data_IF_259943420174
#
_entry.id   IF_259943420174
#
_cell.length_a   1.000
_cell.length_b   1.000
_cell.length_c   1.000
_cell.angle_alpha   90.00
_cell.angle_beta   90.00
_cell.angle_gamma   90.00
#
_symmetry.space_group_name_H-M   'P 1'
#
loop_
_entity.id
_entity.type
_entity.pdbx_description
1 polymer ?
#
# COMPACT_ATOMS: atom_id res chain seq x y z
N UNK A 1 4.63 15.57 -4.58
CA UNK A 1 3.85 15.79 -4.61
C UNK A 1 2.90 16.93 -5.62
N UNK A 2 2.32 18.18 -4.74
CA UNK A 2 2.56 18.92 -5.81
C UNK A 2 2.53 19.08 -7.08
N UNK A 3 3.58 19.01 -7.77
CA UNK A 3 4.21 19.02 -9.22
C UNK A 3 3.24 18.06 -9.84
N UNK A 4 3.53 16.74 -9.33
CA UNK A 4 2.75 15.53 -10.06
C UNK A 4 1.57 16.00 -9.91
N UNK A 5 0.28 16.59 -9.61
CA UNK A 5 -0.90 16.79 -9.02
C UNK A 5 -1.19 18.15 -10.30
N UNK A 6 -0.21 18.94 -10.20
CA UNK A 6 -0.68 19.88 -10.95
C UNK A 6 -0.38 19.58 -12.21
N UNK A 7 0.87 18.60 -13.07
CA UNK A 7 0.77 18.20 -14.42
C UNK A 7 -0.37 17.07 -14.52
N UNK A 8 -1.18 16.65 -13.67
CA UNK A 8 -1.89 15.76 -14.51
C UNK A 8 -3.07 16.34 -14.23
N UNK A 9 -3.79 17.83 -13.48
CA UNK A 9 -4.54 18.54 -13.77
C UNK A 9 -4.35 19.69 -14.85
N UNK A 10 -2.79 20.04 -15.34
CA UNK A 10 -2.75 20.70 -16.61
C UNK A 10 -3.10 19.76 -17.91
N UNK A 11 -2.70 18.53 -17.80
CA UNK A 11 -3.10 17.15 -18.96
C UNK A 11 -4.06 16.97 -18.96
N UNK A 12 -4.82 16.71 -18.26
CA UNK A 12 -5.97 16.00 -17.85
C UNK A 12 -7.51 16.60 -17.05
N UNK A 13 -6.93 17.79 -16.87
CA UNK A 13 -8.36 18.48 -15.91
C UNK A 13 -9.16 18.31 -14.89
N UNK A 14 -8.61 16.82 -14.59
CA UNK A 14 -9.11 16.11 -12.89
C UNK A 14 -7.56 14.72 -12.37
N UNK A 15 -8.49 14.48 -11.46
CA UNK A 15 -7.33 12.92 -11.06
C UNK A 15 -8.74 12.45 -10.20
N UNK A 16 -8.94 10.90 -10.91
CA UNK A 16 -9.93 10.15 -10.29
C UNK A 16 -9.77 9.18 -9.84
N UNK A 17 -8.55 8.54 -9.74
CA UNK A 17 -7.92 7.48 -9.10
C UNK A 17 -6.11 7.58 -8.59
N UNK A 18 -6.30 7.37 -7.30
CA UNK A 18 -4.61 7.56 -6.56
C UNK A 18 -4.36 6.58 -6.13
N UNK A 19 -3.52 5.90 -6.47
CA UNK A 19 -2.62 4.53 -6.01
C UNK A 19 -1.23 4.60 -5.50
N UNK A 20 -1.06 4.64 -4.45
CA UNK A 20 0.30 5.13 -3.52
C UNK A 20 0.98 4.00 -3.47
N UNK A 21 1.17 3.51 -4.45
CA UNK A 21 2.70 2.11 -4.51
C UNK A 21 3.50 2.47 -4.20
N UNK A 22 4.04 3.92 -4.40
CA UNK A 22 5.82 3.79 -4.19
C UNK A 22 6.64 3.50 -2.40
N UNK A 23 7.26 3.09 -2.42
CA UNK A 23 7.78 2.62 -1.45
C UNK A 23 9.44 1.78 -1.17
N UNK A 24 9.88 2.51 0.09
CA UNK A 24 11.59 1.40 0.08
C UNK A 24 11.81 0.90 1.31
N UNK A 25 12.75 -0.29 1.34
CA UNK A 25 12.79 -0.71 2.59
C UNK A 25 14.32 -0.34 3.19
N UNK A 26 14.94 -0.48 4.16
CA UNK A 26 16.04 -0.37 4.81
C UNK A 26 16.00 -1.15 5.66
N UNK A 27 16.52 -2.63 5.94
CA UNK A 27 15.85 -3.59 6.49
C UNK A 27 17.04 -3.78 7.42
N UNK A 28 17.28 -3.98 8.99
CA UNK A 28 18.30 -4.21 9.66
C UNK A 28 17.46 -4.79 11.13
N UNK A 29 18.40 -5.50 11.69
CA UNK A 29 17.65 -5.40 13.34
C UNK A 29 17.76 -4.03 13.77
N UNK A 30 16.95 -4.20 15.12
CA UNK A 30 16.50 -3.53 16.02
C UNK A 30 18.20 -2.77 16.08
N UNK A 31 18.57 -3.34 16.87
CA UNK A 31 19.97 -2.70 17.36
C UNK A 31 21.42 -2.19 16.61
N UNK A 32 20.61 -2.70 15.24
CA UNK A 32 21.95 -1.84 14.44
C UNK A 32 20.61 -0.82 13.19
N UNK A 33 19.98 -0.52 13.71
CA UNK A 33 18.92 0.20 12.57
C UNK A 33 19.29 1.62 13.33
N UNK A 34 19.24 2.36 11.80
CA UNK A 34 19.75 3.90 12.33
C UNK A 34 18.55 4.54 12.02
N UNK A 35 19.03 5.91 13.16
CA UNK A 35 17.43 6.79 12.91
C UNK A 35 17.34 7.10 11.26
N UNK A 36 17.98 7.57 10.67
CA UNK A 36 18.34 7.49 8.93
C UNK A 36 17.37 6.86 8.56
N UNK A 37 17.63 5.19 8.72
CA UNK A 37 17.07 4.29 7.73
C UNK A 37 15.50 4.61 8.50
N UNK A 38 15.27 4.49 9.49
CA UNK A 38 13.93 4.42 10.12
C UNK A 38 13.28 5.86 9.59
N UNK A 39 13.87 6.84 9.46
CA UNK A 39 13.38 7.98 8.74
C UNK A 39 12.81 8.09 7.44
N UNK A 40 13.90 7.48 6.62
CA UNK A 40 14.52 7.44 5.34
C UNK A 40 12.86 6.34 4.99
N UNK A 41 12.49 5.34 5.32
CA UNK A 41 11.24 4.53 5.53
C UNK A 41 9.91 5.27 5.51
N UNK A 42 9.79 5.83 6.58
CA UNK A 42 8.88 6.47 7.40
C UNK A 42 7.91 7.53 6.27
N UNK A 43 9.16 8.23 6.27
CA UNK A 43 8.85 9.89 5.17
C UNK A 43 9.03 9.72 3.43
N UNK A 44 9.38 8.50 2.93
CA UNK A 44 8.94 7.54 1.76
C UNK A 44 7.77 6.98 1.30
N UNK A 45 7.45 6.11 2.53
CA UNK A 45 6.34 5.40 2.61
C UNK A 45 5.08 6.07 3.05
N UNK A 46 4.84 6.20 4.01
CA UNK A 46 4.03 6.42 4.81
C UNK A 46 3.76 8.45 4.65
N UNK A 47 5.00 8.91 4.87
CA UNK A 47 4.56 10.64 4.63
C UNK A 47 4.21 11.26 3.31
N UNK A 48 4.83 10.58 2.69
CA UNK A 48 4.55 10.18 1.18
C UNK A 48 3.14 10.23 0.61
N UNK A 49 3.20 8.86 0.88
CA UNK A 49 1.03 8.78 0.88
C UNK A 49 0.89 9.35 1.55
N UNK A 50 0.70 10.01 2.70
CA UNK A 50 -0.05 11.08 3.27
C UNK A 50 0.39 12.39 2.59
N UNK A 51 1.28 13.27 1.96
CA UNK A 51 1.27 13.93 1.51
C UNK A 51 0.38 13.98 0.07
N UNK A 52 0.27 12.65 -0.84
CA UNK A 52 -0.39 12.23 -2.32
C UNK A 52 -1.79 12.35 -1.81
N UNK A 53 -2.46 11.51 -0.91
CA UNK A 53 -3.44 11.49 -0.28
C UNK A 53 -4.40 12.92 -0.01
N UNK A 54 -3.62 13.91 0.58
CA UNK A 54 -4.23 15.11 0.77
C UNK A 54 -4.49 16.08 -0.65
N UNK A 55 -3.50 15.82 -1.59
CA UNK A 55 -3.74 16.16 -2.69
C UNK A 55 -4.42 16.18 -3.56
N UNK A 56 -4.73 14.83 -3.52
CA UNK A 56 -5.97 13.57 -4.04
C UNK A 56 -7.39 13.75 -3.76
N UNK A 57 -7.35 14.27 -2.24
CA UNK A 57 -8.53 14.70 -1.70
C UNK A 57 -9.12 16.05 -1.41
N UNK A 58 -7.95 16.78 -1.69
CA UNK A 58 -8.79 18.49 -1.60
C UNK A 58 -9.18 18.28 -3.56
N UNK A 59 -9.16 17.47 -4.58
CA UNK A 59 -9.85 17.38 -5.56
C UNK A 59 -10.98 16.54 -5.52
N UNK A 60 -10.62 15.50 -5.39
CA UNK A 60 -11.60 14.53 -5.37
C UNK A 60 -13.22 15.02 -4.52
N UNK A 61 -12.80 15.61 -3.21
CA UNK A 61 -13.86 16.33 -2.39
C UNK A 61 -14.67 16.80 -3.45
N UNK A 62 -14.15 17.81 -3.93
CA UNK A 62 -15.22 18.43 -5.07
C UNK A 62 -15.66 18.09 -6.03
N UNK A 63 -14.84 17.05 -6.80
CA UNK A 63 -15.66 16.38 -7.75
C UNK A 63 -16.87 15.30 -7.65
N UNK A 64 -16.98 15.44 -6.66
CA UNK A 64 -17.84 14.58 -5.37
C UNK A 64 -17.24 12.70 -5.86
N UNK A 65 -16.20 12.71 -5.85
CA UNK A 65 -16.23 10.84 -6.52
C UNK A 65 -14.13 10.85 -6.96
N UNK A 66 -14.21 9.82 -6.33
CA UNK A 66 -12.67 10.10 -6.15
C UNK A 66 -12.18 8.69 -5.94
N UNK A 67 -11.02 7.38 -5.86
CA UNK A 67 -10.74 6.75 -5.19
C UNK A 67 -9.32 6.15 -4.78
N UNK A 68 -8.40 6.28 -3.83
CA UNK A 68 -7.14 6.33 -3.09
C UNK A 68 -7.69 4.58 -2.71
N UNK A 69 -6.25 4.15 -3.64
CA UNK A 69 -5.82 2.54 -3.04
C UNK A 69 -4.18 2.94 -2.52
N UNK A 70 -3.88 2.46 -1.05
CA UNK A 70 -2.53 2.73 -0.48
C UNK A 70 -2.06 0.99 -0.58
N UNK A 71 -0.83 0.66 -1.00
CA UNK A 71 -0.23 -0.83 -0.74
C UNK A 71 0.33 -0.37 0.45
N UNK A 72 0.03 -1.26 1.54
CA UNK A 72 0.23 -2.05 2.64
C UNK A 72 1.19 -3.23 2.25
N UNK A 73 1.57 -3.59 3.17
CA UNK A 73 2.06 -5.25 3.09
C UNK A 73 1.28 -5.88 4.42
N UNK A 74 1.28 -7.10 4.11
CA UNK A 74 1.41 -8.48 5.46
C UNK A 74 2.07 -8.25 6.47
N UNK A 75 3.20 -7.62 5.81
CA UNK A 75 4.44 -7.74 7.44
C UNK A 75 3.53 -6.40 8.48
N UNK A 76 2.65 -5.64 7.80
CA UNK A 76 2.30 -4.77 8.63
C UNK A 76 1.06 -5.01 9.39
N UNK A 77 0.42 -6.20 8.99
CA UNK A 77 -0.58 -6.87 10.02
C UNK A 77 0.30 -8.16 10.84
N UNK A 78 1.46 -8.70 10.58
CA UNK A 78 2.22 -9.81 11.33
C UNK A 78 3.41 -9.25 11.61
N UNK A 79 4.00 -8.85 11.32
CA UNK A 79 5.45 -8.20 11.46
C UNK A 79 6.36 -9.03 10.72
N UNK A 80 8.04 -8.60 10.81
CA UNK A 80 8.76 -9.58 10.63
C UNK A 80 10.22 -8.92 11.28
N UNK A 81 10.96 -9.73 11.62
CA UNK A 81 12.31 -9.50 11.76
C UNK A 81 13.07 -8.86 11.17
N UNK A 82 14.11 -7.70 11.59
CA UNK A 82 14.64 -6.39 10.48
C UNK A 82 13.86 -5.63 10.42
N UNK A 83 12.64 -5.45 10.23
CA UNK A 83 11.90 -4.96 9.25
C UNK A 83 11.01 -3.77 10.01
N UNK A 84 11.72 -3.52 11.36
CA UNK A 84 10.69 -2.20 12.34
C UNK A 84 10.14 -1.05 11.37
N UNK A 85 11.04 -0.75 11.11
CA UNK A 85 10.36 0.27 10.08
C UNK A 85 9.95 0.40 9.22
N UNK A 86 9.38 -0.49 8.26
CA UNK A 86 8.60 -0.97 7.07
C UNK A 86 7.47 -1.39 7.93
N UNK A 87 7.33 -2.11 8.72
CA UNK A 87 6.65 -2.86 9.33
C UNK A 87 5.15 -1.87 9.87
N UNK A 88 6.11 -0.75 10.43
CA UNK A 88 5.34 0.71 11.22
C UNK A 88 5.10 1.46 10.13
N UNK A 89 5.45 1.66 9.09
CA UNK A 89 5.38 2.61 7.74
C UNK A 89 4.01 1.85 6.93
N UNK A 90 4.03 0.41 6.98
CA UNK A 90 2.91 -0.10 6.26
C UNK A 90 1.78 -0.29 7.43
N UNK A 91 2.01 -0.15 8.53
CA UNK A 91 0.62 -0.31 9.43
C UNK A 91 0.01 0.70 9.31
N UNK A 92 1.28 2.14 9.64
CA UNK A 92 0.62 3.48 9.31
C UNK A 92 -0.48 3.78 8.73
N UNK A 93 -0.08 3.20 6.93
CA UNK A 93 -0.69 3.59 6.11
C UNK A 93 -2.22 2.93 6.03
N UNK A 94 -2.45 1.73 7.09
CA UNK A 94 -3.94 1.06 7.22
C UNK A 94 -4.67 1.80 8.28
N UNK A 95 -4.40 2.59 9.10
CA UNK A 95 -4.28 3.74 10.18
C UNK A 95 -5.00 4.95 9.24
N UNK A 96 -3.91 5.49 8.31
CA UNK A 96 -4.13 6.53 7.60
C UNK A 96 -5.66 6.05 6.56
N UNK A 97 -5.67 5.08 5.94
CA UNK A 97 -6.51 4.59 5.09
C UNK A 97 -7.72 4.34 5.61
N UNK A 98 -8.17 4.02 6.74
CA UNK A 98 -9.21 3.64 7.82
C UNK A 98 -9.77 5.39 8.16
N UNK A 99 -9.25 6.21 8.41
CA UNK A 99 -9.33 7.56 8.78
C UNK A 99 -10.04 8.20 7.73
N UNK A 100 -9.14 8.58 6.51
CA UNK A 100 -9.47 9.12 5.37
C UNK A 100 -11.01 8.44 4.43
N UNK A 101 -10.98 7.05 5.06
CA UNK A 101 -12.50 6.59 4.40
C UNK A 101 -13.23 6.98 4.93
N UNK A 102 -13.53 7.27 6.66
CA UNK A 102 -14.59 8.00 7.23
C UNK A 102 -14.73 9.30 6.94
N UNK A 103 -13.65 10.23 6.53
CA UNK A 103 -13.68 11.78 6.52
C UNK A 103 -14.04 12.09 4.88
N UNK A 104 -13.98 10.94 3.79
CA UNK A 104 -14.17 11.11 2.89
C UNK A 104 -15.51 10.61 1.80
N UNK A 105 -15.59 9.31 2.86
CA UNK A 105 -16.87 8.64 2.40
C UNK A 105 -18.46 9.44 1.90
N UNK A 106 -18.54 10.83 2.96
CA UNK A 106 -19.92 11.73 2.38
C UNK A 106 -19.88 12.29 0.99
N UNK A 107 -18.43 12.64 0.54
CA UNK A 107 -18.03 13.00 -0.55
C UNK A 107 -17.76 11.98 -1.96
N UNK A 108 -18.18 10.64 -1.74
CA UNK A 108 -18.27 9.67 -2.76
C UNK A 108 -16.91 9.55 -3.12
N UNK A 109 -16.14 9.41 -2.03
CA UNK A 109 -14.56 8.95 -2.30
C UNK A 109 -14.00 7.68 -1.61
N UNK A 110 -14.11 6.43 -1.86
CA UNK A 110 -13.76 5.42 -1.51
C UNK A 110 -11.75 5.83 -1.03
N UNK A 111 -11.62 5.08 0.16
CA UNK A 111 -10.11 4.79 0.59
C UNK A 111 -10.02 3.25 1.13
N UNK A 112 -9.12 2.69 0.41
CA UNK A 112 -9.14 1.20 0.71
C UNK A 112 -7.49 1.13 0.64
N UNK A 113 -6.94 -0.22 1.40
CA UNK A 113 -5.69 -0.76 1.00
C UNK A 113 -5.60 -1.95 0.66
N UNK A 114 -4.65 -2.40 -0.07
CA UNK A 114 -3.65 -3.54 -0.67
C UNK A 114 -3.17 -4.05 0.23
N UNK A 115 -2.64 -5.48 1.14
CA UNK A 115 -1.86 -5.60 1.93
C UNK A 115 -1.13 -6.69 0.83
N UNK A 116 -0.06 -6.65 0.12
CA UNK A 116 0.52 -7.80 -0.75
C UNK A 116 1.43 -8.91 0.16
N UNK A 117 1.45 -10.03 0.11
CA UNK A 117 1.89 -11.11 0.69
C UNK A 117 3.53 -11.63 -0.25
N UNK A 118 3.91 -12.19 -0.73
CA UNK A 118 5.33 -12.33 -0.97
C UNK A 118 4.63 -12.46 -2.57
N UNK A 119 5.57 -11.59 -3.13
CA UNK A 119 5.31 -11.24 -4.74
C UNK A 119 6.22 -11.30 -5.10
N UNK A 120 6.69 -11.93 -6.62
CA UNK A 120 7.43 -11.78 -7.62
C UNK A 120 7.77 -10.39 -8.32
N UNK A 121 8.88 -9.93 -7.72
CA UNK A 121 9.18 -8.67 -8.56
C UNK A 121 10.43 -8.55 -8.30
N UNK A 122 11.03 -7.15 -8.99
CA UNK A 122 12.86 -6.92 -8.86
C UNK A 122 13.12 -7.09 -7.44
N UNK A 123 12.68 -6.78 -6.56
CA UNK A 123 13.24 -6.72 -5.19
C UNK A 123 13.36 -8.27 -4.44
N UNK A 124 12.41 -8.59 -5.35
CA UNK A 124 12.29 -10.35 -4.51
C UNK A 124 13.25 -11.20 -5.06
N UNK A 125 13.11 -10.78 -6.90
CA UNK A 125 14.13 -11.59 -7.50
C UNK A 125 15.76 -11.35 -7.40
N UNK A 126 16.04 -9.82 -6.74
CA UNK A 126 17.58 -10.04 -6.15
C UNK A 126 17.91 -11.09 -4.75
N UNK A 127 16.84 -11.63 -3.79
CA UNK A 127 17.05 -12.40 -3.30
C UNK A 127 17.34 -14.11 -3.66
N UNK A 128 18.53 -14.59 -3.00
CA UNK A 128 19.34 -15.49 -2.87
C UNK A 128 18.04 -16.59 -2.87
N UNK A 129 18.08 -17.91 -4.26
CA UNK A 129 17.11 -18.91 -4.49
C UNK A 129 16.85 -19.76 -3.26
N UNK A 130 17.93 -19.82 -2.86
CA UNK A 130 17.18 -20.42 -1.47
C UNK A 130 16.21 -19.99 -0.39
N UNK A 131 16.65 -18.68 0.02
CA UNK A 131 15.57 -17.55 0.53
C UNK A 131 14.20 -17.47 -0.20
N UNK A 132 14.11 -17.84 -1.46
CA UNK A 132 13.22 -17.43 -2.27
C UNK A 132 12.59 -18.93 -1.89
N UNK A 133 12.93 -20.01 -2.24
CA UNK A 133 12.34 -21.29 -2.05
C UNK A 133 11.67 -21.84 -0.74
N UNK A 134 12.71 -21.36 0.44
CA UNK A 134 12.14 -21.48 1.54
C UNK A 134 10.34 -20.31 2.10
N UNK A 135 10.76 -19.31 1.36
CA UNK A 135 9.64 -18.49 1.54
C UNK A 135 8.66 -19.06 0.54
N UNK A 136 8.77 -19.43 -0.11
CA UNK A 136 7.74 -20.26 -1.42
C UNK A 136 6.73 -21.35 -0.82
N UNK A 137 7.90 -22.24 -0.11
CA UNK A 137 6.86 -23.33 1.23
C UNK A 137 5.94 -22.99 2.26
N UNK A 138 5.93 -21.70 2.75
CA UNK A 138 5.18 -21.43 3.89
C UNK A 138 3.79 -20.97 2.78
N UNK A 139 3.76 -21.00 1.79
CA UNK A 139 2.93 -20.59 1.03
C UNK A 139 1.89 -21.71 0.75
N UNK A 140 0.72 -21.51 0.85
CA UNK A 140 -0.04 -22.91 1.09
C UNK A 140 -0.31 -23.10 -0.67
N UNK A 141 -0.11 -22.51 -1.52
CA UNK A 141 -0.59 -22.82 -3.45
C UNK A 141 1.08 -22.82 -3.69
N UNK A 142 2.16 -22.98 -2.87
CA UNK A 142 3.38 -23.47 -3.11
C UNK A 142 3.90 -22.56 -4.54
N UNK A 143 3.39 -21.50 -4.51
CA UNK A 143 3.94 -19.98 -5.19
C UNK A 143 4.13 -18.94 -4.70
N UNK A 144 5.05 -18.10 -5.13
CA UNK A 144 4.65 -16.70 -4.79
C UNK A 144 3.57 -16.03 -5.68
N UNK A 145 3.00 -14.73 -5.07
CA UNK A 145 1.73 -13.84 -5.97
C UNK A 145 3.22 -13.48 -7.32
N UNK A 146 1.79 -12.88 -8.58
CA UNK A 146 2.52 -11.99 -9.27
C UNK A 146 1.76 -10.34 -9.27
N UNK A 147 2.85 -9.64 -9.94
CA UNK A 147 2.42 -8.08 -9.77
C UNK A 147 1.05 -7.83 -10.28
N UNK A 148 0.63 -8.95 -10.89
CA UNK A 148 -0.66 -8.74 -11.82
C UNK A 148 -1.50 -9.22 -10.87
N UNK A 149 -1.60 -10.52 -9.67
CA UNK A 149 -2.61 -10.50 -8.43
C UNK A 149 -2.71 -9.24 -7.89
N UNK A 150 -1.81 -8.24 -7.47
CA UNK A 150 -2.14 -7.56 -6.75
C UNK A 150 -2.86 -5.94 -7.83
N UNK A 151 -2.21 -5.80 -9.06
CA UNK A 151 -2.87 -5.08 -9.79
C UNK A 151 -4.08 -5.36 -9.88
N UNK A 152 -4.53 -6.77 -10.00
CA UNK A 152 -6.25 -6.72 -10.42
C UNK A 152 -6.93 -6.29 -9.05
N UNK A 153 -6.55 -6.73 -7.36
CA UNK A 153 -7.27 -6.66 -6.64
C UNK A 153 -7.10 -4.42 -6.39
N UNK A 154 -5.70 -3.96 -6.69
CA UNK A 154 -6.20 -2.30 -6.75
C UNK A 154 -7.23 -1.92 -7.83
N UNK A 155 -7.00 -2.74 -9.07
CA UNK A 155 -8.50 -2.32 -10.15
C UNK A 155 -9.62 -2.79 -9.51
N UNK A 156 -10.04 -3.60 -8.92
CA UNK A 156 -11.11 -4.20 -8.16
C UNK A 156 -11.64 -3.08 -7.03
N UNK A 157 -10.69 -2.06 -6.20
CA UNK A 157 -11.54 -0.92 -5.11
C UNK A 157 -11.30 -0.03 -6.46
N UNK A 158 -10.42 0.15 -7.45
CA UNK A 158 -10.50 1.13 -8.04
C UNK A 158 -12.28 1.20 -9.02
N UNK A 159 -12.66 0.14 -9.21
CA UNK A 159 -13.74 0.34 -10.18
C UNK A 159 -14.92 0.77 -9.07
N UNK A 160 -16.27 1.63 -10.69
CA UNK A 160 -17.31 2.01 -9.89
C UNK A 160 -18.21 1.10 -9.32
N UNK A 161 -18.27 -0.08 -9.60
CA UNK A 161 -18.93 -1.08 -8.41
C UNK A 161 -18.73 -1.30 -7.27
N UNK A 162 -17.73 -1.08 -6.72
CA UNK A 162 -16.65 -1.58 -5.50
C UNK A 162 -16.99 0.24 -4.43
N UNK A 163 -18.04 1.05 -5.27
CA UNK A 163 -18.46 2.34 -4.62
C UNK A 163 -18.24 2.10 -3.02
N UNK A 164 -19.44 0.89 -2.72
CA UNK A 164 -19.83 0.54 -1.12
C UNK A 164 -18.70 0.08 -0.47
N UNK A 165 -17.17 0.28 -1.00
CA UNK A 165 -16.40 -0.74 -0.25
C UNK A 165 -15.18 0.91 0.16
N UNK A 166 -15.45 1.22 1.68
CA UNK A 166 -14.31 1.88 2.23
C UNK A 166 -13.85 1.66 3.18
N UNK A 167 -12.31 1.55 3.94
CA UNK A 167 -11.78 1.50 4.74
C UNK A 167 -11.62 0.08 5.10
N UNK A 168 -11.22 -1.09 3.78
CA UNK A 168 -10.87 -1.85 3.97
C UNK A 168 -9.63 -2.35 3.66
N UNK A 169 -9.03 -3.37 4.36
CA UNK A 169 -8.06 -3.76 3.82
C UNK A 169 -7.89 -5.53 3.39
N UNK A 170 -7.34 -5.31 2.38
CA UNK A 170 -7.10 -6.73 1.12
C UNK A 170 -6.13 -7.49 1.06
N UNK A 171 -5.91 -8.38 2.14
CA UNK A 171 -4.63 -9.05 2.08
C UNK A 171 -4.36 -9.85 0.33
N UNK A 172 -3.45 -9.91 -0.07
CA UNK A 172 -3.15 -10.87 -1.68
C UNK A 172 -2.50 -11.39 -1.44
N UNK A 173 -2.28 -12.64 -0.44
CA UNK A 173 -1.22 -13.45 0.09
C UNK A 173 -1.94 -14.42 0.18
N UNK A 174 -1.22 -15.69 -0.21
CA UNK A 174 -2.17 -17.32 0.03
C UNK A 174 -1.46 -17.59 1.93
N UNK A 175 -0.71 -16.86 2.03
CA UNK A 175 -0.20 -17.31 3.32
C UNK A 175 -1.03 -16.98 4.53
N UNK A 176 -1.47 -15.76 4.93
CA UNK A 176 -2.50 -15.13 5.57
C UNK A 176 -3.91 -15.57 5.76
N UNK A 177 -3.89 -16.71 6.55
CA UNK A 177 -4.86 -16.80 7.38
C UNK A 177 -5.14 -16.12 8.37
N UNK A 178 -6.16 -15.19 8.69
CA UNK A 178 -6.34 -13.98 9.37
C UNK A 178 -6.53 -15.70 10.82
N UNK A 179 -6.18 -15.52 12.23
CA UNK A 179 -6.20 -16.19 13.04
C UNK A 179 -7.91 -16.08 13.27
N UNK A 180 -8.71 -17.17 13.25
CA UNK A 180 -9.77 -17.23 13.54
C UNK A 180 -10.46 -17.24 15.07
#
# INVERSE_FOLDING_TARGET
CKALFEQAMNAFGRVDILVNNAGITRDNLILRMSEEDFDAVLNANLKGAFLCCKEAARRMVRQRWGRIVNLSSVVALRGNAGQTNYAASKAGLIGLTKSLARELASRNVTVNAVAPGFIETDMTAALPEAVRTEMAKDIPAGRAGQPEDVANAVAFFAAEQSSYLTGQVLCVCLLYTSPS
#
